data_IF_539831867956
#
_entry.id   IF_539831867956
#
_cell.length_a   1.000
_cell.length_b   1.000
_cell.length_c   1.000
_cell.angle_alpha   90.00
_cell.angle_beta   90.00
_cell.angle_gamma   90.00
#
_symmetry.space_group_name_H-M   'P 1'
#
loop_
_entity.id
_entity.type
_entity.pdbx_description
1 polymer ?
#
# COMPACT_ATOMS: atom_id res chain seq x y z
N UNK A 1 -7.32 -4.11 -22.32
CA UNK A 1 -6.59 -5.08 -21.69
C UNK A 1 -5.56 -4.25 -21.18
N UNK A 2 -5.17 -3.22 -20.08
CA UNK A 2 -4.03 -2.24 -20.58
C UNK A 2 -2.63 -3.57 -19.03
N UNK A 3 -1.57 -3.10 -20.32
CA UNK A 3 -0.60 -3.93 -19.39
C UNK A 3 0.31 -2.90 -18.35
N UNK A 4 0.55 -3.45 -16.87
CA UNK A 4 1.25 -2.69 -16.11
C UNK A 4 2.16 -3.14 -15.77
N UNK A 5 3.36 -2.06 -15.41
CA UNK A 5 4.90 -2.81 -15.12
C UNK A 5 5.56 -1.73 -13.67
N UNK A 6 6.16 -2.99 -13.17
CA UNK A 6 6.25 -2.00 -12.32
C UNK A 6 8.42 -1.64 -11.82
N UNK A 7 8.84 -0.36 -11.76
CA UNK A 7 9.94 -0.32 -11.58
C UNK A 7 10.16 0.21 -10.24
N UNK A 8 11.62 -0.65 -10.11
CA UNK A 8 12.14 0.33 -9.07
C UNK A 8 13.23 1.30 -9.14
N UNK A 9 12.92 2.94 -8.61
CA UNK A 9 14.24 3.94 -9.67
C UNK A 9 14.70 3.71 -8.10
N UNK A 10 16.02 3.95 -8.63
CA UNK A 10 17.65 3.85 -7.90
C UNK A 10 17.40 5.88 -7.37
N UNK A 11 18.09 5.21 -5.91
CA UNK A 11 17.89 6.71 -5.29
C UNK A 11 19.50 7.62 -5.53
N UNK A 12 19.63 8.06 -6.49
CA UNK A 12 20.80 8.55 -6.32
C UNK A 12 22.12 8.76 -5.25
N UNK A 13 22.69 9.16 -5.15
CA UNK A 13 23.90 9.03 -4.00
C UNK A 13 23.92 10.25 -3.44
N UNK A 14 23.92 10.40 -1.88
CA UNK A 14 23.12 11.20 -1.14
C UNK A 14 21.81 12.20 -1.43
N UNK A 15 21.33 11.72 -2.48
CA UNK A 15 19.63 12.04 -2.33
C UNK A 15 18.88 11.29 -1.43
N UNK A 16 17.56 12.13 -0.77
CA UNK A 16 16.45 11.03 -0.37
C UNK A 16 15.57 10.51 -1.39
N UNK A 17 14.60 9.72 -1.18
CA UNK A 17 13.68 9.20 -1.99
C UNK A 17 12.98 10.43 -2.56
N UNK A 18 12.29 11.12 -1.74
CA UNK A 18 11.77 12.59 -2.34
C UNK A 18 12.43 13.27 -3.24
N UNK A 19 13.67 13.47 -2.86
CA UNK A 19 14.48 14.20 -3.69
C UNK A 19 14.56 13.21 -5.26
N UNK A 20 14.91 11.78 -5.39
CA UNK A 20 14.67 11.19 -6.37
C UNK A 20 12.89 10.82 -7.23
N UNK A 21 12.13 11.13 -6.40
CA UNK A 21 10.50 11.13 -6.91
C UNK A 21 10.61 12.94 -7.37
N UNK A 22 11.20 13.62 -7.11
CA UNK A 22 10.84 15.19 -7.99
C UNK A 22 11.93 15.16 -8.89
N UNK A 23 13.02 14.67 -9.47
CA UNK A 23 13.58 14.53 -10.13
C UNK A 23 12.98 13.48 -11.24
N UNK A 24 12.49 12.34 -10.65
CA UNK A 24 11.43 11.41 -11.90
C UNK A 24 10.75 12.32 -12.12
N UNK A 25 10.04 13.32 -11.63
CA UNK A 25 8.65 13.70 -12.06
C UNK A 25 9.00 15.23 -13.07
N UNK A 26 10.11 16.06 -13.12
CA UNK A 26 10.59 16.83 -13.55
C UNK A 26 11.50 16.17 -15.45
N UNK A 27 11.64 14.88 -14.71
CA UNK A 27 12.28 14.20 -16.40
C UNK A 27 10.78 13.70 -17.05
N UNK A 28 9.45 13.56 -16.54
CA UNK A 28 8.51 12.92 -17.08
C UNK A 28 7.84 14.26 -17.29
N UNK A 29 7.76 15.69 -17.10
CA UNK A 29 7.51 16.48 -17.39
C UNK A 29 8.24 17.38 -18.61
N UNK A 30 9.78 16.88 -19.17
CA UNK A 30 10.22 17.41 -19.73
C UNK A 30 9.77 16.57 -21.19
N UNK A 31 9.55 15.48 -20.90
CA UNK A 31 9.18 14.45 -22.30
C UNK A 31 7.73 14.73 -22.56
N UNK A 32 7.14 15.69 -21.71
CA UNK A 32 5.51 16.17 -22.34
C UNK A 32 4.55 15.31 -21.34
N UNK A 33 5.11 14.32 -20.41
CA UNK A 33 4.24 13.68 -19.70
C UNK A 33 3.72 15.08 -18.70
N UNK A 34 1.73 14.87 -18.72
CA UNK A 34 0.85 15.72 -17.92
C UNK A 34 0.75 14.82 -16.69
N UNK A 35 0.64 15.90 -15.61
CA UNK A 35 0.47 15.95 -14.00
C UNK A 35 -1.08 15.85 -13.90
N UNK A 36 -1.69 14.36 -13.36
CA UNK A 36 -3.09 14.53 -13.35
C UNK A 36 -3.50 14.15 -11.75
N UNK A 37 -4.05 15.13 -11.06
CA UNK A 37 -4.65 14.41 -9.78
C UNK A 37 -3.54 14.07 -8.80
N UNK A 38 -4.13 13.48 -7.79
CA UNK A 38 -2.88 12.69 -7.02
C UNK A 38 -3.61 11.61 -6.32
N UNK A 39 -2.63 10.71 -6.34
CA UNK A 39 -3.12 9.26 -5.46
C UNK A 39 -2.30 9.33 -4.14
N UNK A 40 -2.89 8.29 -3.68
CA UNK A 40 -2.71 8.40 -1.73
C UNK A 40 -3.10 6.68 -1.90
N UNK A 41 -2.05 5.63 -1.22
CA UNK A 41 -2.00 4.49 -0.88
C UNK A 41 -1.84 4.86 0.75
N UNK A 42 -2.51 4.11 1.16
CA UNK A 42 -2.22 3.39 2.90
C UNK A 42 -2.08 2.31 2.67
N UNK A 43 -1.25 1.58 4.05
CA UNK A 43 -0.67 0.11 4.00
C UNK A 43 -0.69 0.31 5.74
N UNK A 44 -1.60 -0.82 6.15
CA UNK A 44 -1.70 -0.90 7.60
C UNK A 44 -1.20 -2.38 7.67
N UNK A 45 -0.28 -2.58 8.60
CA UNK A 45 0.27 -3.96 8.80
C UNK A 45 -0.42 -4.52 9.93
N UNK A 46 -1.02 -5.41 10.21
CA UNK A 46 -1.63 -6.16 10.97
C UNK A 46 -1.04 -7.42 11.31
N UNK A 47 -0.73 -8.06 12.68
CA UNK A 47 0.45 -9.22 13.00
C UNK A 47 -0.28 -10.04 13.87
N UNK A 48 -0.43 -11.49 13.75
CA UNK A 48 -0.71 -12.53 15.04
C UNK A 48 -0.53 -12.03 15.95
N UNK A 49 -0.63 -11.99 16.89
CA UNK A 49 -0.60 -11.61 18.50
C UNK A 49 -1.65 -11.89 19.53
N UNK A 50 -3.13 -12.13 19.36
CA UNK A 50 -4.01 -12.21 20.34
C UNK A 50 -3.48 -13.12 21.67
N UNK A 51 -4.55 -13.47 22.13
CA UNK A 51 -4.98 -14.36 23.08
C UNK A 51 -5.33 -15.52 22.46
N UNK A 52 -5.85 -15.39 21.42
CA UNK A 52 -5.92 -16.81 20.02
C UNK A 52 -4.85 -17.21 19.34
N UNK A 53 -3.97 -16.05 19.28
CA UNK A 53 -2.94 -16.89 18.16
C UNK A 53 -2.69 -17.75 18.13
N UNK A 54 -2.13 -18.85 19.71
CA UNK A 54 -1.81 -19.98 19.90
C UNK A 54 -2.60 -20.66 18.97
N UNK A 55 -4.01 -20.62 19.01
CA UNK A 55 -4.45 -21.64 18.12
C UNK A 55 -3.78 -21.85 16.17
N UNK A 56 -3.42 -20.25 16.04
CA UNK A 56 -3.34 -20.42 14.41
C UNK A 56 -1.87 -20.19 14.55
N UNK A 57 -1.09 -19.97 13.38
CA UNK A 57 0.33 -19.50 13.21
C UNK A 57 0.86 -18.70 13.48
N UNK A 58 2.03 -18.92 14.50
CA UNK A 58 2.90 -17.72 15.01
C UNK A 58 2.86 -16.71 14.52
N UNK A 59 3.15 -16.79 13.07
CA UNK A 59 3.87 -15.63 12.04
C UNK A 59 2.97 -14.78 11.17
N UNK A 60 1.46 -15.54 11.64
CA UNK A 60 0.77 -14.62 10.62
C UNK A 60 0.68 -12.89 10.24
N UNK A 61 0.68 -12.80 9.48
CA UNK A 61 0.79 -10.97 9.09
C UNK A 61 -0.24 -10.56 7.64
N UNK A 62 -0.65 -9.90 7.65
CA UNK A 62 -2.07 -9.48 7.17
C UNK A 62 -1.41 -7.68 6.70
N UNK A 63 -1.49 -7.49 5.35
CA UNK A 63 -1.17 -6.08 4.98
C UNK A 63 -2.79 -5.36 4.34
N UNK A 64 -3.05 -4.91 4.76
CA UNK A 64 -4.54 -4.31 4.77
C UNK A 64 -4.41 -2.70 3.54
N UNK A 65 -4.42 -2.63 2.58
CA UNK A 65 -4.21 -1.65 1.55
C UNK A 65 -5.59 -1.32 0.94
N UNK A 66 -5.50 0.52 1.27
CA UNK A 66 -6.58 1.23 1.23
C UNK A 66 -5.98 2.24 -0.14
N UNK A 67 -6.83 2.58 -1.28
CA UNK A 67 -6.54 2.86 -2.77
C UNK A 67 -7.19 4.01 -2.65
N UNK A 68 -6.97 5.37 -2.65
CA UNK A 68 -7.89 6.28 -2.82
C UNK A 68 -8.75 6.55 -4.23
N UNK A 69 -8.04 6.10 -5.46
CA UNK A 69 -8.89 5.77 -6.54
C UNK A 69 -10.03 5.13 -6.33
N UNK A 70 -9.89 3.75 -6.06
CA UNK A 70 -10.71 2.89 -4.95
C UNK A 70 -11.13 2.77 -3.70
N UNK A 71 -12.03 3.83 -3.48
CA UNK A 71 -12.35 4.13 -1.93
C UNK A 71 -13.25 3.21 -1.45
N UNK A 72 -14.25 2.31 -1.98
CA UNK A 72 -14.91 0.86 -2.18
C UNK A 72 -14.38 0.23 -1.35
N UNK A 73 -12.70 0.10 -2.03
CA UNK A 73 -12.10 -1.21 -2.02
C UNK A 73 -11.13 -1.43 -1.13
N UNK A 74 -11.23 -2.36 -0.23
CA UNK A 74 -10.14 -2.99 0.41
C UNK A 74 -9.35 -4.11 -0.37
N UNK A 75 -8.01 -3.91 0.06
CA UNK A 75 -6.69 -4.98 -0.73
C UNK A 75 -6.38 -5.42 0.62
N UNK A 76 -6.24 -6.60 0.90
CA UNK A 76 -5.43 -7.77 1.91
C UNK A 76 -4.52 -8.45 0.90
N UNK A 77 -3.21 -8.21 1.88
CA UNK A 77 -2.23 -9.43 1.12
C UNK A 77 -1.80 -9.99 2.31
N UNK A 78 -1.92 -11.52 2.24
CA UNK A 78 -1.68 -12.33 2.98
C UNK A 78 -0.04 -12.72 3.12
N UNK A 79 -0.10 -13.03 4.74
CA UNK A 79 1.59 -13.56 4.74
C UNK A 79 2.05 -14.81 3.62
N UNK A 80 0.94 -15.19 3.06
CA UNK A 80 1.33 -16.77 2.29
C UNK A 80 1.10 -16.22 0.54
N UNK A 81 0.92 -14.88 0.47
CA UNK A 81 1.56 -13.90 -0.92
C UNK A 81 -0.35 -13.91 -1.52
N UNK A 82 -1.22 -14.72 -0.80
CA UNK A 82 -2.77 -14.44 -1.27
C UNK A 82 -3.00 -12.72 -1.40
N UNK A 83 -3.46 -12.53 -2.01
CA UNK A 83 -4.06 -11.02 -2.07
C UNK A 83 -5.65 -11.18 -2.20
N UNK A 84 -6.87 -10.62 -1.36
CA UNK A 84 -8.04 -10.46 -1.51
C UNK A 84 -8.33 -9.07 -1.45
N UNK A 85 -9.57 -9.41 -2.22
CA UNK A 85 -10.42 -7.86 -2.41
C UNK A 85 -11.46 -7.94 -1.90
N UNK A 86 -11.48 -6.78 -1.06
CA UNK A 86 -13.23 -6.91 -0.27
C UNK A 86 -13.57 -5.36 -0.08
N UNK A 87 -14.78 -5.17 0.21
CA UNK A 87 -15.16 -3.87 0.29
C UNK A 87 -14.71 -3.42 1.67
N UNK A 88 -15.78 -1.94 2.01
CA UNK A 88 -14.45 -1.46 3.08
C UNK A 88 -15.38 -1.76 4.63
N UNK A 89 -16.33 -2.69 4.09
CA UNK A 89 -16.40 -3.38 6.09
C UNK A 89 -15.59 -4.55 6.02
N UNK A 90 -14.41 -4.85 5.20
CA UNK A 90 -13.14 -5.37 5.78
C UNK A 90 -12.53 -4.98 6.87
N UNK A 91 -12.33 -3.91 7.36
CA UNK A 91 -12.13 -3.23 8.50
C UNK A 91 -12.91 -3.47 9.74
N UNK A 92 -14.17 -3.64 9.88
CA UNK A 92 -14.70 -3.79 10.50
C UNK A 92 -14.70 -5.09 10.80
N UNK A 93 -14.67 -6.57 9.90
CA UNK A 93 -14.07 -7.44 10.25
C UNK A 93 -12.85 -8.07 10.97
N UNK A 94 -11.84 -7.37 10.80
CA UNK A 94 -10.40 -6.94 10.99
C UNK A 94 -11.01 -6.51 12.57
N UNK A 95 -11.23 -5.59 12.99
CA UNK A 95 -11.99 -5.40 14.53
C UNK A 95 -12.65 -6.20 15.21
N UNK A 96 -13.25 -7.33 14.90
CA UNK A 96 -13.90 -7.89 15.31
C UNK A 96 -12.81 -9.84 15.43
N UNK A 97 -11.73 -10.01 14.66
CA UNK A 97 -10.83 -10.74 14.63
C UNK A 97 -9.75 -10.20 15.97
N UNK A 98 -10.07 -8.78 16.78
CA UNK A 98 -8.46 -8.87 17.71
C UNK A 98 -8.26 -9.78 18.59
N UNK A 99 -9.07 -10.66 18.67
CA UNK A 99 -8.47 -11.71 19.18
C UNK A 99 -7.48 -12.61 18.47
N UNK A 100 -7.52 -12.64 17.43
CA UNK A 100 -6.36 -13.44 16.78
C UNK A 100 -4.94 -12.21 16.09
N UNK A 101 -5.58 -11.27 15.76
CA UNK A 101 -4.84 -10.21 14.77
C UNK A 101 -4.55 -8.71 15.79
N UNK A 102 -3.56 -8.56 16.06
CA UNK A 102 -3.39 -7.18 16.60
C UNK A 102 -2.99 -6.42 15.42
N UNK A 103 -3.63 -4.99 15.62
CA UNK A 103 -2.76 -3.61 14.80
C UNK A 103 -1.89 -2.93 15.63
N UNK A 104 -0.81 -3.41 14.96
CA UNK A 104 0.47 -2.56 15.65
C UNK A 104 0.09 -1.50 14.89
N UNK A 105 0.25 0.07 15.67
CA UNK A 105 -0.33 0.73 15.84
C UNK A 105 0.73 1.54 14.80
N UNK A 106 2.11 1.37 14.84
CA UNK A 106 3.58 1.99 14.27
C UNK A 106 3.67 1.66 12.59
N UNK A 107 3.05 0.65 12.13
CA UNK A 107 3.36 0.24 10.37
C UNK A 107 2.07 0.88 9.71
N UNK A 108 1.48 1.50 10.13
CA UNK A 108 0.88 2.45 9.12
C UNK A 108 1.88 3.38 7.99
N UNK A 109 1.93 2.94 6.62
CA UNK A 109 2.51 3.66 5.65
C UNK A 109 1.81 4.37 4.99
N UNK A 110 1.53 5.81 4.84
CA UNK A 110 0.64 6.81 3.75
C UNK A 110 1.64 7.07 2.88
N UNK A 111 1.51 6.57 1.19
CA UNK A 111 2.11 7.40 0.35
C UNK A 111 1.44 7.73 -0.83
N UNK A 112 1.69 9.22 -0.87
CA UNK A 112 0.85 10.09 -1.35
C UNK A 112 2.38 10.60 -2.89
N UNK A 113 1.64 10.00 -4.03
CA UNK A 113 1.89 10.29 -5.12
C UNK A 113 0.89 11.40 -6.30
N UNK A 114 1.68 11.17 -7.44
CA UNK A 114 0.57 11.94 -8.59
C UNK A 114 0.68 11.29 -9.87
N UNK A 115 -0.06 10.67 -10.30
CA UNK A 115 -0.24 10.21 -11.68
C UNK A 115 0.30 11.45 -12.81
N UNK A 116 1.19 10.70 -13.82
CA UNK A 116 1.04 11.24 -14.94
C UNK A 116 0.89 10.39 -16.08
N UNK A 117 0.10 11.30 -16.61
CA UNK A 117 -0.69 10.66 -18.26
C UNK A 117 0.09 11.20 -19.41
N UNK A 118 0.64 10.33 -20.76
CA UNK A 118 1.07 11.21 -21.85
C UNK A 118 2.42 10.26 -22.04
N UNK A 119 2.15 9.11 -22.92
CA UNK A 119 3.30 9.29 -24.12
C UNK A 119 2.08 8.74 -25.42
#
# INVERSE_FOLDING_TARGET
MGVVSIHQFPIPEGKSGQQATEILQKRLETIGAIKTGTFCVECELIRGGGPLSYHFSPNRAVNIIHNSEHPATGFALLDTGTCLMADSHFDMLMAKMAGIYIPKKAIKIESKSCPFFGL
#
